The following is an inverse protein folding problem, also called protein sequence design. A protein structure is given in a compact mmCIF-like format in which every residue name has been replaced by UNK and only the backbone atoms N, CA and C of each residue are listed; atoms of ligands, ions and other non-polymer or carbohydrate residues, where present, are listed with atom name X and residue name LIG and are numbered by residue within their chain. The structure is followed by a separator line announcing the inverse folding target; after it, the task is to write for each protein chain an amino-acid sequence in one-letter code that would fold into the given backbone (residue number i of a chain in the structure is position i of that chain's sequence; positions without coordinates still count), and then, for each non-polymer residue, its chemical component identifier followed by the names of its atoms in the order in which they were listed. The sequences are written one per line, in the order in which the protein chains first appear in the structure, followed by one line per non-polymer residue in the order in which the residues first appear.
data_IF_295437291990
#
_entry.id   IF_295437291990
#
_cell.length_a   1.000
_cell.length_b   1.000
_cell.length_c   1.000
_cell.angle_alpha   90.00
_cell.angle_beta   90.00
_cell.angle_gamma   90.00
#
_symmetry.space_group_name_H-M   'P 1'
#
loop_
_entity.id
_entity.type
_entity.pdbx_description
1 polymer ?
#
# COMPACT_ATOMS: atom_id res chain seq x y z
N UNK A 1 -27.03 -12.94 22.00
CA UNK A 1 -25.80 -12.62 21.03
C UNK A 1 -25.73 -13.24 20.06
N UNK A 2 -26.67 -12.38 18.82
CA UNK A 2 -25.81 -12.69 17.43
C UNK A 2 -24.80 -13.15 17.35
N UNK A 3 -24.62 -13.51 15.82
CA UNK A 3 -23.22 -14.48 15.22
C UNK A 3 -22.21 -13.10 14.97
N UNK A 4 -22.42 -11.85 14.77
CA UNK A 4 -21.61 -10.93 14.74
C UNK A 4 -21.30 -10.12 15.93
N UNK A 5 -21.89 -10.17 16.60
CA UNK A 5 -22.16 -9.33 17.72
C UNK A 5 -20.66 -8.96 19.01
N UNK A 6 -19.50 -10.05 18.62
CA UNK A 6 -18.04 -10.06 18.37
C UNK A 6 -17.19 -9.34 18.18
N UNK A 7 -18.02 -9.12 16.77
CA UNK A 7 -16.95 -8.02 15.41
C UNK A 7 -16.70 -6.11 15.93
N UNK A 8 -15.87 -5.87 16.21
CA UNK A 8 -15.79 -4.62 16.46
C UNK A 8 -16.45 -3.87 15.86
N UNK A 9 -17.19 -2.38 15.70
CA UNK A 9 -17.32 -1.30 14.92
C UNK A 9 -16.39 -0.72 14.14
N UNK A 10 -17.15 -0.35 12.97
CA UNK A 10 -15.55 0.35 12.61
C UNK A 10 -16.17 2.08 12.33
N UNK A 11 -15.15 2.53 13.12
CA UNK A 11 -15.52 4.23 13.27
C UNK A 11 -14.13 4.76 12.65
N UNK A 12 -13.31 4.24 12.17
CA UNK A 12 -12.51 5.30 11.75
C UNK A 12 -10.58 3.94 11.02
N UNK A 13 -9.91 4.58 10.80
CA UNK A 13 -8.74 3.87 10.55
C UNK A 13 -8.16 3.07 11.91
N UNK A 14 -8.07 3.56 12.58
CA UNK A 14 -7.34 3.10 13.57
C UNK A 14 -7.87 1.48 14.28
N UNK A 15 -9.60 1.68 13.89
CA UNK A 15 -9.97 0.30 14.52
C UNK A 15 -10.38 -0.59 12.64
N UNK A 16 -9.49 0.14 11.90
CA UNK A 16 -9.80 -1.10 10.32
C UNK A 16 -9.45 -2.26 10.09
N UNK A 17 -7.97 -1.79 10.77
CA UNK A 17 -7.55 -3.35 10.54
C UNK A 17 -7.85 -4.51 11.97
N UNK A 18 -8.14 -4.03 12.23
CA UNK A 18 -8.86 -5.24 13.64
C UNK A 18 -10.39 -5.85 13.34
N UNK A 19 -10.89 -4.76 12.44
CA UNK A 19 -12.32 -4.86 12.20
C UNK A 19 -12.41 -6.28 10.57
N UNK A 20 -11.26 -5.70 9.72
CA UNK A 20 -10.87 -6.65 9.13
C UNK A 20 -10.62 -7.92 8.80
N UNK A 21 -9.83 -8.05 10.03
CA UNK A 21 -9.75 -9.06 10.58
C UNK A 21 -10.82 -10.40 10.81
N UNK A 22 -11.83 -9.86 11.38
CA UNK A 22 -12.91 -9.98 12.25
C UNK A 22 -13.93 -10.44 11.14
N UNK A 23 -14.21 -9.47 10.27
CA UNK A 23 -14.91 -9.71 8.60
C UNK A 23 -14.51 -10.80 8.16
N UNK A 24 -13.25 -11.29 7.30
CA UNK A 24 -12.33 -11.99 7.24
C UNK A 24 -12.89 -13.36 7.87
N UNK A 25 -12.58 -13.78 9.00
CA UNK A 25 -12.98 -14.36 9.55
C UNK A 25 -14.69 -15.24 9.28
N UNK A 26 -15.64 -13.68 9.46
CA UNK A 26 -16.96 -14.06 9.53
C UNK A 26 -17.33 -14.40 7.69
N UNK A 27 -16.94 -13.69 6.98
CA UNK A 27 -17.26 -14.51 5.75
C UNK A 27 -16.41 -15.53 5.47
N UNK A 28 -15.02 -15.97 5.56
CA UNK A 28 -14.92 -17.80 5.15
C UNK A 28 -15.39 -18.51 6.50
N UNK A 29 -16.20 -18.02 7.07
CA UNK A 29 -16.91 -19.08 8.01
C UNK A 29 -18.58 -19.13 7.01
N UNK A 30 -19.08 -18.40 6.20
CA UNK A 30 -19.97 -17.88 5.43
C UNK A 30 -19.82 -18.54 3.99
N UNK A 31 -18.66 -19.19 3.43
CA UNK A 31 -18.17 -19.03 2.43
C UNK A 31 -18.49 -17.92 1.36
N UNK A 32 -19.09 -17.11 1.72
CA UNK A 32 -18.98 -15.48 1.40
C UNK A 32 -17.66 -14.50 0.85
N UNK A 33 -16.53 -15.44 1.03
CA UNK A 33 -15.28 -14.17 0.95
C UNK A 33 -14.93 -13.99 -0.27
N UNK A 34 -15.09 -15.12 -1.26
CA UNK A 34 -14.74 -15.44 -3.09
C UNK A 34 -15.29 -13.91 -3.62
N UNK A 35 -17.26 -13.26 -2.92
CA UNK A 35 -17.71 -12.25 -3.10
C UNK A 35 -16.93 -10.59 -2.93
N UNK A 36 -15.78 -10.93 -1.67
CA UNK A 36 -14.87 -9.55 -2.04
C UNK A 36 -13.27 -9.42 -2.13
N UNK A 37 -13.04 -10.79 -2.38
CA UNK A 37 -11.17 -10.97 -2.76
C UNK A 37 -11.16 -10.27 -4.08
N UNK A 38 -9.81 -9.78 -4.74
CA UNK A 38 -9.62 -9.67 -5.78
C UNK A 38 -9.04 -10.49 -6.92
N UNK A 39 -9.04 -12.20 -6.30
CA UNK A 39 -8.44 -12.97 -7.11
C UNK A 39 -6.77 -12.90 -7.35
N UNK A 40 -5.90 -12.31 -6.23
CA UNK A 40 -4.44 -11.53 -6.70
C UNK A 40 -3.99 -12.78 -5.93
N UNK A 41 -4.24 -13.79 -5.10
CA UNK A 41 -3.46 -14.88 -4.97
C UNK A 41 -3.90 -16.35 -6.06
N UNK A 42 -2.99 -16.53 -6.77
CA UNK A 42 -2.97 -17.62 -7.93
C UNK A 42 -2.86 -19.12 -6.83
N UNK A 43 -2.27 -19.43 -5.90
CA UNK A 43 -2.07 -20.63 -5.32
C UNK A 43 -3.37 -20.67 -4.04
N UNK A 44 -4.27 -19.85 -3.63
CA UNK A 44 -5.09 -20.14 -3.28
C UNK A 44 -6.49 -20.46 -3.93
N UNK A 45 -6.91 -21.54 -3.76
CA UNK A 45 -8.70 -22.17 -4.17
C UNK A 45 -9.53 -20.91 -3.78
N UNK A 46 -9.63 -20.38 -2.57
CA UNK A 46 -10.65 -20.07 -2.50
C UNK A 46 -10.46 -18.16 -2.07
N UNK A 47 -9.61 -18.22 -3.07
CA UNK A 47 -9.50 -16.56 -3.12
C UNK A 47 -9.17 -16.06 -4.66
N UNK A 48 -10.26 -16.98 -5.57
CA UNK A 48 -10.95 -16.49 -7.09
C UNK A 48 -12.02 -15.51 -6.45
N UNK A 49 -12.08 -14.56 -6.77
CA UNK A 49 -13.15 -13.44 -6.84
C UNK A 49 -14.51 -13.73 -7.65
N UNK A 50 -15.46 -14.02 -7.07
CA UNK A 50 -16.54 -14.49 -7.65
C UNK A 50 -17.18 -13.23 -8.72
N UNK A 51 -17.38 -13.59 -9.90
CA UNK A 51 -17.52 -12.58 -10.89
C UNK A 51 -19.34 -13.11 -10.79
N UNK A 52 -20.15 -12.22 -10.78
CA UNK A 52 -21.18 -11.80 -11.19
C UNK A 52 -21.91 -13.00 -12.67
N UNK A 53 -22.62 -13.75 -12.93
CA UNK A 53 -22.82 -14.87 -13.67
C UNK A 53 -23.62 -13.91 -14.74
N UNK A 54 -22.74 -13.67 -16.29
CA UNK A 54 -24.08 -13.10 -17.07
C UNK A 54 -24.52 -13.72 -18.25
N UNK A 55 -25.62 -13.72 -18.05
CA UNK A 55 -26.49 -14.55 -18.69
C UNK A 55 -26.14 -14.17 -20.82
N UNK A 56 -25.75 -15.47 -21.22
CA UNK A 56 -25.59 -15.32 -23.07
C UNK A 56 -26.56 -14.92 -23.74
N UNK A 57 -28.06 -15.44 -23.33
CA UNK A 57 -28.96 -14.12 -23.81
C UNK A 57 -30.15 -13.87 -23.18
N UNK A 58 -29.88 -12.36 -22.66
CA UNK A 58 -31.32 -12.32 -21.75
C UNK A 58 -32.94 -12.63 -22.15
N UNK A 59 -32.94 -13.11 -23.42
CA UNK A 59 -34.20 -13.28 -23.59
C UNK A 59 -34.57 -14.58 -23.46
N UNK A 60 -34.01 -15.43 -23.47
CA UNK A 60 -33.91 -17.06 -23.42
C UNK A 60 -33.01 -17.48 -22.16
N UNK A 61 -33.11 -17.08 -21.07
CA UNK A 61 -32.34 -17.87 -19.92
C UNK A 61 -32.15 -19.37 -19.52
N UNK A 62 -31.29 -20.01 -19.85
CA UNK A 62 -31.27 -21.15 -19.19
C UNK A 62 -31.45 -21.49 -17.89
N UNK A 63 -32.17 -22.25 -17.29
CA UNK A 63 -32.51 -22.80 -15.97
C UNK A 63 -31.38 -23.04 -15.26
N UNK A 64 -30.16 -23.30 -15.65
CA UNK A 64 -29.14 -23.21 -15.18
C UNK A 64 -28.07 -22.11 -14.96
N UNK A 65 -28.38 -20.86 -16.30
CA UNK A 65 -28.12 -19.87 -15.52
C UNK A 65 -28.53 -19.12 -14.59
N UNK A 66 -29.91 -18.96 -14.99
CA UNK A 66 -31.03 -18.74 -13.83
C UNK A 66 -30.37 -18.97 -12.32
N UNK A 67 -29.98 -20.20 -11.92
CA UNK A 67 -30.25 -21.08 -10.81
C UNK A 67 -28.60 -19.79 -10.48
N UNK A 68 -27.67 -20.31 -11.09
CA UNK A 68 -26.19 -19.61 -10.99
C UNK A 68 -26.28 -17.95 -10.68
N UNK A 69 -27.16 -17.43 -11.46
CA UNK A 69 -27.45 -15.75 -11.11
C UNK A 69 -27.89 -15.80 -9.85
N UNK A 70 -28.85 -16.40 -9.21
CA UNK A 70 -29.81 -16.22 -8.02
C UNK A 70 -28.60 -16.74 -7.19
N UNK A 71 -27.93 -17.35 -7.07
CA UNK A 71 -26.98 -18.44 -6.13
C UNK A 71 -26.05 -17.09 -6.04
N UNK A 72 -25.36 -16.90 -7.02
CA UNK A 72 -24.12 -15.76 -6.58
C UNK A 72 -24.96 -14.34 -6.12
N UNK A 73 -26.10 -14.02 -6.44
CA UNK A 73 -27.13 -12.60 -5.74
C UNK A 73 -27.19 -12.92 -4.66
N UNK A 74 -27.73 -14.37 -3.86
CA UNK A 74 -27.97 -14.48 -2.73
C UNK A 74 -26.21 -14.85 -1.84
N UNK A 75 -25.25 -15.08 -2.10
CA UNK A 75 -24.07 -15.08 -1.55
C UNK A 75 -23.53 -13.54 -1.39
N UNK A 76 -23.74 -13.17 -2.30
CA UNK A 76 -23.57 -11.85 -2.14
C UNK A 76 -23.89 -10.83 -1.78
N UNK A 77 -25.45 -11.27 -1.59
CA UNK A 77 -26.50 -10.29 -0.50
C UNK A 77 -25.43 -10.88 1.08
N UNK A 78 -25.68 -12.02 1.12
CA UNK A 78 -24.71 -12.46 2.71
C UNK A 78 -23.76 -11.62 2.93
N UNK A 79 -22.74 -11.85 2.09
CA UNK A 79 -21.19 -11.10 2.28
C UNK A 79 -21.73 -8.89 2.28
N UNK A 80 -22.39 -9.01 1.31
CA UNK A 80 -22.92 -7.38 2.20
C UNK A 80 -23.65 -7.24 3.27
N UNK A 81 -24.69 -8.23 4.09
CA UNK A 81 -24.85 -8.22 5.29
C UNK A 81 -23.65 -8.41 6.34
N UNK A 82 -22.64 -9.08 6.11
CA UNK A 82 -21.59 -9.11 7.18
C UNK A 82 -20.45 -7.89 6.86
N UNK A 83 -20.69 -7.38 5.68
CA UNK A 83 -19.77 -6.26 5.58
C UNK A 83 -20.48 -5.08 6.48
N UNK A 84 -22.07 -4.87 6.00
CA UNK A 84 -22.60 -3.27 6.45
C UNK A 84 -22.79 -3.68 8.07
N UNK A 85 -22.87 -5.20 8.53
CA UNK A 85 -23.49 -5.48 10.23
C UNK A 85 -22.59 -4.56 11.18
N UNK A 86 -21.45 -4.15 11.17
CA UNK A 86 -20.21 -3.38 11.87
C UNK A 86 -20.10 -1.95 11.28
N UNK A 87 -20.71 -1.29 10.55
CA UNK A 87 -20.25 -0.21 10.15
C UNK A 87 -21.03 0.77 10.85
N UNK A 88 -20.18 2.01 11.38
CA UNK A 88 -20.76 3.29 11.79
C UNK A 88 -22.00 3.82 10.43
N UNK A 89 -22.37 4.93 11.47
CA UNK A 89 -23.40 5.82 10.42
C UNK A 89 -22.93 6.36 9.35
N UNK A 90 -21.54 7.01 9.71
CA UNK A 90 -20.46 8.13 9.31
C UNK A 90 -19.91 7.15 8.18
N UNK A 91 -19.60 5.63 8.57
CA UNK A 91 -18.85 4.88 7.33
C UNK A 91 -19.59 4.23 6.42
N UNK A 92 -20.94 3.60 6.85
CA UNK A 92 -22.18 3.90 5.84
C UNK A 92 -22.37 4.66 4.90
N UNK A 93 -22.07 6.33 4.93
CA UNK A 93 -21.75 7.30 4.20
C UNK A 93 -21.08 7.37 2.73
N UNK A 94 -20.06 6.60 3.37
CA UNK A 94 -18.72 6.10 2.07
C UNK A 94 -18.93 5.48 1.56
N UNK A 95 -19.88 4.69 1.57
CA UNK A 95 -20.34 3.19 0.45
C UNK A 95 -21.36 3.65 -0.36
N UNK A 96 -20.82 3.34 -2.03
CA UNK A 96 -22.28 3.17 -2.62
C UNK A 96 -23.50 2.82 -2.44
N UNK A 97 -24.55 3.50 -2.94
CA UNK A 97 -25.70 3.25 -1.91
C UNK A 97 -26.68 2.85 -3.16
N UNK A 98 -26.02 2.96 -4.41
CA UNK A 98 -26.65 2.19 -5.98
C UNK A 98 -27.39 1.01 -5.13
N UNK A 99 -28.66 0.13 -5.99
CA UNK A 99 -29.08 -1.12 -6.01
C UNK A 99 -28.15 -2.23 -6.58
N UNK A 100 -27.05 -1.78 -7.76
CA UNK A 100 -26.20 -2.65 -8.15
C UNK A 100 -24.66 -2.46 -7.43
N UNK A 101 -24.91 -2.20 -6.75
CA UNK A 101 -23.78 -2.22 -5.38
C UNK A 101 -22.95 -3.25 -5.04
N UNK A 102 -22.17 -4.46 -5.25
CA UNK A 102 -21.93 -5.57 -5.11
C UNK A 102 -20.86 -5.88 -3.78
N UNK A 103 -21.00 -6.86 -3.02
CA UNK A 103 -20.32 -6.81 -1.76
C UNK A 103 -18.60 -6.44 -2.08
N UNK A 104 -17.85 -6.67 -3.30
CA UNK A 104 -16.58 -6.60 -3.97
C UNK A 104 -16.62 -4.86 -3.87
N UNK A 105 -17.56 -4.24 -4.30
CA UNK A 105 -17.43 -2.44 -4.33
C UNK A 105 -17.65 -2.14 -3.23
N UNK A 106 -18.08 -2.53 -1.97
CA UNK A 106 -18.10 -2.19 -0.66
C UNK A 106 -17.08 -2.47 -0.24
N UNK A 107 -16.76 -3.51 -0.07
CA UNK A 107 -14.92 -4.08 0.24
C UNK A 107 -13.56 -3.09 -0.33
N UNK A 108 -14.04 -2.10 -1.45
CA UNK A 108 -13.09 -1.38 -1.94
C UNK A 108 -13.62 -0.45 -1.45
N UNK A 109 -14.54 0.28 -1.19
CA UNK A 109 -14.90 1.94 -1.48
C UNK A 109 -14.24 1.58 0.42
N UNK A 110 -14.54 0.77 1.16
CA UNK A 110 -14.27 0.83 2.22
C UNK A 110 -12.57 0.45 2.46
N UNK A 111 -11.76 0.27 1.74
CA UNK A 111 -10.35 -0.06 1.44
C UNK A 111 -9.64 0.92 0.92
N UNK A 112 -10.30 1.37 0.46
CA UNK A 112 -9.65 3.05 -0.58
C UNK A 112 -10.18 3.98 0.62
N UNK A 113 -10.72 3.92 1.49
CA UNK A 113 -11.30 5.02 2.47
C UNK A 113 -10.00 4.62 4.08
N UNK A 114 -9.66 3.27 4.02
CA UNK A 114 -9.01 3.14 5.33
C UNK A 114 -8.04 2.16 5.47
N UNK A 115 -7.75 1.56 4.52
CA UNK A 115 -6.00 0.60 4.27
C UNK A 115 -4.98 2.11 4.10
N UNK A 116 -5.37 2.83 3.55
CA UNK A 116 -4.80 4.38 3.56
C UNK A 116 -3.76 3.89 4.99
N UNK A 117 -3.14 3.71 4.87
CA UNK A 117 -1.60 4.44 6.11
C UNK A 117 -1.52 5.86 5.29
N UNK A 118 -2.33 6.66 5.83
CA UNK A 118 -2.03 8.12 5.66
C UNK A 118 -0.87 8.36 7.09
N UNK A 119 0.03 8.21 6.36
CA UNK A 119 1.32 8.74 7.97
C UNK A 119 0.57 10.32 8.30
N UNK A 120 -0.21 10.15 9.25
CA UNK A 120 -1.17 11.36 9.46
C UNK A 120 -0.47 12.72 9.65
N UNK A 121 1.09 12.22 10.27
CA UNK A 121 1.84 13.75 11.49
C UNK A 121 2.76 12.84 11.23
N UNK A 122 3.81 14.24 11.74
CA UNK A 122 5.21 13.27 11.96
C UNK A 122 5.79 12.63 12.33
N UNK A 123 4.65 12.71 13.32
CA UNK A 123 5.12 11.40 14.90
C UNK A 123 4.99 10.03 14.23
N UNK A 124 3.63 9.72 13.25
CA UNK A 124 3.41 8.47 12.67
C UNK A 124 4.87 8.59 11.37
N UNK A 125 5.07 9.41 10.93
CA UNK A 125 6.15 9.49 10.38
C UNK A 125 7.27 8.65 10.58
N UNK A 126 7.95 9.35 11.44
CA UNK A 126 9.20 9.02 12.73
C UNK A 126 8.57 7.62 13.08
N UNK A 127 7.70 7.08 13.43
CA UNK A 127 7.20 5.79 13.87
C UNK A 127 7.99 4.79 12.97
N UNK A 128 6.91 5.33 11.19
CA UNK A 128 7.01 3.90 10.38
C UNK A 128 8.89 3.91 9.94
N UNK A 129 9.18 4.86 9.90
CA UNK A 129 10.95 5.07 9.81
C UNK A 129 11.74 4.57 10.76
N UNK A 130 11.28 4.54 12.12
CA UNK A 130 12.60 3.78 13.52
C UNK A 130 12.05 1.98 12.74
N UNK A 131 10.45 1.51 12.85
CA UNK A 131 10.53 0.27 12.41
C UNK A 131 11.27 -0.36 11.41
N UNK A 132 11.03 0.56 10.09
CA UNK A 132 11.49 0.35 8.60
C UNK A 132 12.94 0.39 8.95
N UNK A 133 13.61 1.04 9.69
CA UNK A 133 15.25 1.05 10.43
C UNK A 133 15.54 -0.14 11.27
N UNK A 134 14.88 -0.79 11.54
CA UNK A 134 14.83 -1.96 12.52
C UNK A 134 14.49 -2.98 11.67
N UNK A 135 13.85 -3.48 10.96
CA UNK A 135 13.95 -4.15 9.79
C UNK A 135 14.57 -4.20 8.64
N UNK A 136 15.35 -3.13 8.56
CA UNK A 136 16.27 -3.27 7.56
C UNK A 136 17.73 -3.88 8.10
N UNK A 137 17.89 -3.01 9.36
CA UNK A 137 19.18 -4.01 10.33
C UNK A 137 19.13 -5.50 10.88
N UNK A 138 17.81 -5.92 10.74
CA UNK A 138 17.46 -7.52 11.09
C UNK A 138 18.10 -8.61 9.51
N UNK A 139 17.36 -7.65 8.32
CA UNK A 139 17.62 -7.96 7.05
C UNK A 139 19.28 -7.74 7.09
N UNK A 140 20.21 -7.32 7.16
CA UNK A 140 21.13 -6.80 7.05
C UNK A 140 22.12 -7.88 7.78
N UNK A 141 21.58 -8.39 9.22
CA UNK A 141 22.29 -9.05 10.16
C UNK A 141 21.87 -10.56 9.88
N UNK A 142 21.20 -11.21 9.04
CA UNK A 142 20.89 -11.92 8.21
C UNK A 142 21.38 -12.56 6.94
N UNK A 143 22.13 -11.21 6.51
CA UNK A 143 23.31 -11.53 5.61
C UNK A 143 22.96 -11.26 4.25
N UNK A 144 21.56 -10.12 4.27
CA UNK A 144 20.81 -8.97 2.99
C UNK A 144 22.22 -8.44 2.66
N UNK A 145 22.58 -7.66 1.90
CA UNK A 145 23.17 -6.85 1.07
C UNK A 145 21.73 -5.63 1.02
N UNK A 146 21.66 -4.46 1.44
CA UNK A 146 20.23 -3.80 1.03
C UNK A 146 20.95 -2.37 0.75
N UNK A 147 20.98 -1.63 -0.85
CA UNK A 147 21.61 -0.48 -0.96
C UNK A 147 20.67 0.47 -0.94
N UNK A 148 21.05 1.63 -0.42
CA UNK A 148 20.16 2.43 -0.35
C UNK A 148 18.88 3.13 -1.59
N UNK A 149 19.61 2.84 -2.47
CA UNK A 149 18.79 2.90 -3.54
C UNK A 149 17.56 1.89 -3.29
N UNK A 150 17.16 1.02 -2.84
CA UNK A 150 16.43 -0.13 -2.28
C UNK A 150 15.73 0.14 -1.16
N UNK A 151 16.26 0.69 -0.19
CA UNK A 151 16.06 1.38 1.07
C UNK A 151 15.21 2.23 0.51
N UNK A 152 15.23 3.39 -0.51
CA UNK A 152 14.90 4.85 -0.84
C UNK A 152 13.47 4.17 -1.50
N UNK A 153 13.76 2.98 -2.50
CA UNK A 153 12.71 2.67 -2.98
C UNK A 153 11.49 1.96 -2.31
N UNK A 154 11.95 1.09 -1.24
CA UNK A 154 10.58 0.25 -0.28
C UNK A 154 9.77 1.18 1.10
N UNK A 155 11.09 2.36 0.78
CA UNK A 155 10.75 3.48 1.97
C UNK A 155 9.29 3.97 1.08
N UNK A 156 9.57 4.38 -0.17
CA UNK A 156 8.90 5.15 -1.22
C UNK A 156 7.34 4.74 -1.32
N UNK A 157 7.66 3.06 -1.93
CA UNK A 157 6.36 2.31 -2.41
C UNK A 157 5.43 2.42 -1.27
N UNK A 158 5.99 2.18 0.24
CA UNK A 158 5.33 2.01 1.39
C UNK A 158 4.98 3.88 1.68
N UNK A 159 5.33 4.49 1.17
CA UNK A 159 4.29 5.83 1.31
C UNK A 159 3.22 5.89 0.41
N UNK A 160 2.75 5.26 -0.57
CA UNK A 160 2.70 6.17 -2.03
C UNK A 160 0.91 5.31 -1.93
N UNK A 161 0.12 6.17 -1.41
CA UNK A 161 -1.17 6.60 -1.77
C UNK A 161 -1.26 7.89 -1.48
N UNK A 162 -0.93 8.53 -0.68
CA UNK A 162 -1.77 10.04 0.00
C UNK A 162 -1.34 10.79 -0.80
N UNK A 163 -2.48 11.52 -1.33
CA UNK A 163 -2.98 12.79 -2.39
C UNK A 163 -1.72 13.84 -2.67
N UNK A 164 -0.88 13.86 -1.64
CA UNK A 164 0.08 14.84 -1.13
C UNK A 164 1.58 14.56 -2.12
N UNK A 165 1.70 13.01 -1.60
CA UNK A 165 2.92 12.45 -2.51
C UNK A 165 3.30 12.43 -3.93
N UNK A 166 2.49 12.87 -5.10
CA UNK A 166 2.71 12.73 -6.20
C UNK A 166 2.98 14.44 -5.82
N UNK A 167 3.28 15.46 -5.39
CA UNK A 167 3.29 16.80 -5.28
C UNK A 167 4.86 16.97 -4.90
N UNK A 168 4.99 15.75 -3.84
CA UNK A 168 6.66 16.01 -3.09
C UNK A 168 7.63 14.93 -4.54
N UNK A 169 7.11 14.00 -4.95
CA UNK A 169 7.84 13.34 -5.98
C UNK A 169 8.23 14.64 -7.03
N UNK A 170 7.27 15.66 -7.60
CA UNK A 170 7.17 16.69 -8.58
C UNK A 170 8.51 17.64 -8.18
N UNK A 171 8.58 17.87 -6.60
CA UNK A 171 9.09 19.04 -6.38
C UNK A 171 10.68 18.31 -6.17
N UNK A 172 10.77 16.56 -5.42
CA UNK A 172 12.03 16.07 -5.89
C UNK A 172 13.07 15.88 -7.26
N UNK A 173 11.93 15.79 -8.28
CA UNK A 173 12.26 15.80 -9.95
C UNK A 173 12.75 17.20 -10.24
N UNK A 174 11.84 18.30 -9.58
CA UNK A 174 12.14 19.77 -10.15
C UNK A 174 13.85 19.85 -9.01
N UNK A 175 13.74 19.64 -8.34
CA UNK A 175 15.11 20.27 -7.11
C UNK A 175 16.22 19.38 -7.79
N UNK A 176 16.18 17.62 -8.06
CA UNK A 176 17.43 17.01 -8.66
C UNK A 176 17.88 17.76 -10.12
N UNK A 177 16.88 18.32 -11.14
CA UNK A 177 17.46 18.81 -12.31
C UNK A 177 18.64 19.92 -11.93
N UNK A 178 18.22 20.83 -10.98
CA UNK A 178 18.97 22.34 -10.72
C UNK A 178 20.40 21.73 -10.54
N UNK A 179 20.93 20.89 -9.87
CA UNK A 179 22.19 20.26 -9.22
C UNK A 179 23.16 20.59 -10.27
N UNK A 180 22.25 19.49 -11.89
CA UNK A 180 23.36 19.06 -13.11
C UNK A 180 23.78 20.14 -14.16
N UNK A 181 23.17 21.39 -13.78
CA UNK A 181 23.47 22.61 -14.68
C UNK A 181 24.52 23.35 -14.25
N UNK A 182 24.71 23.15 -13.21
CA UNK A 182 26.00 24.02 -12.23
C UNK A 182 27.40 23.96 -12.42
N UNK A 183 28.23 22.32 -12.82
CA UNK A 183 29.15 21.68 -12.79
C UNK A 183 29.60 22.17 -14.15
N UNK A 184 29.37 22.88 -15.25
CA UNK A 184 30.03 22.70 -16.68
C UNK A 184 30.54 24.45 -16.79
N UNK A 185 30.55 24.92 -16.09
CA UNK A 185 31.04 26.60 -16.29
C UNK A 185 31.85 27.06 -15.24
N UNK A 186 33.08 25.88 -14.82
CA UNK A 186 34.44 27.23 -14.63
C UNK A 186 35.38 26.31 -15.12
N UNK A 187 36.33 26.06 -16.20
CA UNK A 187 37.28 25.37 -17.23
C UNK A 187 37.89 26.33 -18.15
N UNK A 188 38.27 27.58 -17.65
CA UNK A 188 38.62 28.63 -18.88
C UNK A 188 39.76 29.32 -18.13
N UNK A 189 40.94 29.25 -18.60
CA UNK A 189 42.09 30.02 -18.13
C UNK A 189 43.00 30.24 -16.64
N UNK A 190 44.25 29.73 -16.91
CA UNK A 190 45.48 29.94 -16.83
C UNK A 190 46.54 29.09 -16.56
N UNK A 191 47.42 28.67 -17.96
CA UNK A 191 48.14 28.46 -17.96
C UNK A 191 49.60 28.97 -18.18
N UNK A 192 50.66 29.75 -17.35
CA UNK A 192 51.41 30.44 -17.38
C UNK A 192 52.40 30.08 -16.29
N UNK A 193 53.80 29.97 -16.82
CA UNK A 193 55.03 29.98 -16.26
C UNK A 193 55.51 29.33 -14.83
N UNK A 194 56.13 28.71 -15.36
CA UNK A 194 57.25 27.42 -14.12
C UNK A 194 58.68 28.65 -13.61
N UNK A 195 58.33 28.27 -12.04
CA UNK A 195 59.85 28.66 -11.92
C UNK A 195 59.82 27.19 -10.53
N UNK A 196 61.19 26.54 -10.90
CA UNK A 196 61.54 25.04 -10.20
C UNK A 196 62.53 25.70 -9.05
N UNK A 197 61.82 25.01 -7.92
CA UNK A 197 63.19 25.06 -6.66
C UNK A 197 63.25 23.77 -6.11
N UNK A 198 64.39 23.06 -5.92
CA UNK A 198 64.70 21.77 -5.21
C UNK A 198 64.11 21.39 -4.08
N UNK A 199 63.82 20.00 -3.29
CA UNK A 199 64.00 19.49 -2.63
C UNK A 199 65.02 19.08 -1.32
N UNK A 200 64.93 19.96 -0.45
CA UNK A 200 65.80 19.36 0.73
C UNK A 200 65.15 18.29 1.27
N UNK A 201 66.27 17.00 0.95
CA UNK A 201 66.03 15.77 1.77
C UNK A 201 66.59 15.71 2.90
N UNK A 202 66.07 14.92 4.27
CA UNK A 202 66.98 14.31 5.74
C UNK A 202 67.04 14.84 6.77
N UNK A 203 66.28 14.01 7.60
CA UNK A 203 66.27 13.02 8.54
C UNK A 203 66.16 13.36 9.81
N UNK A 204 65.52 12.14 10.20
CA UNK A 204 65.16 11.58 11.26
C UNK A 204 66.25 11.92 12.75
N UNK A 205 65.99 11.82 13.77
CA UNK A 205 66.23 10.77 15.21
C UNK A 205 65.67 11.54 16.34
N UNK A 206 64.74 10.96 16.57
CA UNK A 206 65.13 10.15 18.50
C UNK A 206 65.31 11.02 19.59
N UNK A 207 64.33 10.86 20.31
CA UNK A 207 64.15 10.26 21.70
C UNK A 207 65.37 10.74 23.00
N UNK A 208 64.91 11.77 24.13
CA UNK A 208 64.76 11.03 25.39
C UNK A 208 64.07 12.31 25.96
#
# INVERSE_FOLDING_TARGET
MGKLDHIPELTDALTFFTWKTQIFLALDYEGAYSHVSDGTDPLGPVEFASEQPQAVNLTKLADTEKKAILGWSKDNTVAKDILCHCLSPAVLHLIPQEHSTTAHDIWKALHNNFDHIDMKDAADMAHYLLEHSAAQQDLICMGASYSDKEVIFHLIEGLLDAGTWSSFCLFLQTSCSTTTSASMATSASQAGSSISTAPYAGSTTSRS
#
